data_IF_462228547664
#
_entry.id   IF_462228547664
#
_cell.length_a   1.000
_cell.length_b   1.000
_cell.length_c   1.000
_cell.angle_alpha   90.00
_cell.angle_beta   90.00
_cell.angle_gamma   90.00
#
_symmetry.space_group_name_H-M   'P 1'
#
loop_
_entity.id
_entity.type
_entity.pdbx_description
1 polymer ?
#
# COMPACT_ATOMS: atom_id res chain seq x y z
N UNK A 1 -28.73 0.37 -43.67
CA UNK A 1 -27.85 -0.07 -42.70
C UNK A 1 -28.18 0.78 -41.73
N UNK A 2 -28.82 0.25 -41.01
CA UNK A 2 -28.95 1.33 -39.05
C UNK A 2 -27.47 0.83 -38.47
N UNK A 3 -26.69 2.34 -38.15
CA UNK A 3 -25.71 1.99 -37.01
C UNK A 3 -26.39 1.52 -36.20
N UNK A 4 -26.02 0.05 -35.64
CA UNK A 4 -26.59 0.11 -34.11
C UNK A 4 -25.56 0.71 -33.27
N UNK A 5 -26.31 2.00 -32.57
CA UNK A 5 -25.43 2.81 -31.55
C UNK A 5 -24.91 1.48 -30.45
N UNK A 6 -23.47 0.89 -30.75
CA UNK A 6 -22.85 0.31 -29.37
C UNK A 6 -23.39 1.14 -27.97
N UNK A 7 -24.28 0.69 -27.12
CA UNK A 7 -24.39 1.13 -25.99
C UNK A 7 -23.48 1.07 -25.07
N UNK A 8 -23.03 2.57 -24.56
CA UNK A 8 -21.68 2.34 -23.44
C UNK A 8 -22.27 1.73 -22.55
N UNK A 9 -20.75 0.87 -21.84
CA UNK A 9 -21.00 0.32 -20.72
C UNK A 9 -21.07 1.40 -19.76
N UNK A 10 -21.92 0.98 -18.75
CA UNK A 10 -21.72 1.59 -17.53
C UNK A 10 -21.64 1.27 -15.89
N UNK A 11 -20.90 1.41 -14.95
CA UNK A 11 -20.90 1.02 -13.23
C UNK A 11 -22.34 0.09 -13.10
N UNK A 12 -23.69 0.16 -13.72
CA UNK A 12 -24.27 -0.20 -12.92
C UNK A 12 -24.86 -1.51 -14.17
N UNK A 13 -24.32 -1.81 -15.08
CA UNK A 13 -24.03 -3.06 -16.22
C UNK A 13 -23.52 -4.01 -15.22
N UNK A 14 -22.42 -3.93 -14.91
CA UNK A 14 -21.89 -5.30 -13.67
C UNK A 14 -23.08 -5.84 -12.94
N UNK A 15 -24.24 -5.31 -12.45
CA UNK A 15 -25.27 -5.92 -12.03
C UNK A 15 -26.19 -6.94 -12.91
N UNK A 16 -25.81 -6.98 -14.05
CA UNK A 16 -26.76 -7.80 -15.14
C UNK A 16 -27.08 -8.83 -14.61
N UNK A 17 -25.72 -9.87 -14.53
CA UNK A 17 -25.81 -11.35 -14.11
C UNK A 17 -26.32 -11.21 -12.68
N UNK A 18 -26.34 -10.88 -11.66
CA UNK A 18 -26.25 -11.16 -10.28
C UNK A 18 -27.92 -11.21 -9.73
N UNK A 19 -28.81 -11.88 -10.70
CA UNK A 19 -29.92 -12.04 -10.75
C UNK A 19 -30.79 -11.67 -9.14
N UNK A 20 -31.39 -12.83 -8.61
CA UNK A 20 -32.01 -12.82 -7.58
C UNK A 20 -31.43 -13.49 -6.49
N UNK A 21 -30.10 -13.73 -6.65
CA UNK A 21 -29.25 -14.31 -5.83
C UNK A 21 -28.39 -13.95 -5.30
N UNK A 22 -28.48 -13.61 -4.07
CA UNK A 22 -27.69 -12.77 -2.48
C UNK A 22 -26.97 -13.83 -2.15
N UNK A 23 -26.87 -15.09 -2.82
CA UNK A 23 -26.44 -16.17 -1.81
C UNK A 23 -24.93 -16.17 -2.02
N UNK A 24 -24.01 -15.10 -1.14
CA UNK A 24 -22.55 -14.84 -1.10
C UNK A 24 -22.01 -16.18 -1.26
N UNK A 25 -22.57 -17.20 -0.62
CA UNK A 25 -21.75 -18.90 -0.34
C UNK A 25 -21.03 -19.15 -1.62
N UNK A 26 -21.65 -18.86 -3.01
CA UNK A 26 -21.18 -19.41 -4.07
C UNK A 26 -20.53 -18.61 -5.07
N UNK A 27 -19.93 -17.14 -4.28
CA UNK A 27 -18.46 -16.63 -5.43
C UNK A 27 -17.60 -17.74 -5.74
N UNK A 28 -17.62 -17.60 -7.25
CA UNK A 28 -16.04 -18.14 -7.79
C UNK A 28 -14.82 -16.72 -7.90
N UNK A 29 -13.56 -17.39 -7.96
CA UNK A 29 -13.19 -15.83 -8.57
C UNK A 29 -12.79 -15.43 -9.75
N UNK A 30 -14.01 -15.55 -10.50
CA UNK A 30 -14.19 -14.69 -11.38
C UNK A 30 -15.23 -13.76 -10.91
N UNK A 31 -16.39 -13.98 -9.62
CA UNK A 31 -17.14 -13.20 -9.01
C UNK A 31 -16.75 -12.20 -8.26
N UNK A 32 -17.47 -11.32 -7.82
CA UNK A 32 -16.98 -10.31 -6.79
C UNK A 32 -18.41 -10.21 -5.98
N UNK A 33 -18.20 -10.26 -4.66
CA UNK A 33 -19.01 -9.16 -3.89
C UNK A 33 -18.99 -7.76 -4.28
N UNK A 34 -18.29 -7.37 -4.27
CA UNK A 34 -18.15 -5.95 -4.88
C UNK A 34 -17.44 -5.69 -6.66
N UNK A 35 -17.67 -5.08 -7.46
CA UNK A 35 -17.21 -4.71 -8.51
C UNK A 35 -17.54 -3.24 -8.82
N UNK A 36 -16.67 -2.66 -9.50
CA UNK A 36 -16.43 -0.94 -9.73
C UNK A 36 -15.95 -1.12 -11.19
N UNK A 37 -16.09 0.08 -12.57
CA UNK A 37 -15.90 -0.20 -13.67
C UNK A 37 -15.23 1.33 -13.56
N UNK A 38 -13.82 1.22 -14.43
CA UNK A 38 -13.23 2.25 -14.78
C UNK A 38 -13.48 3.01 -16.23
N UNK A 39 -14.30 3.97 -16.79
CA UNK A 39 -14.30 3.82 -17.97
C UNK A 39 -13.78 4.69 -19.13
N UNK A 40 -12.25 5.42 -18.27
CA UNK A 40 -11.20 5.57 -19.01
C UNK A 40 -10.09 4.71 -19.53
N UNK A 41 -10.35 3.64 -18.69
CA UNK A 41 -9.42 2.48 -19.10
C UNK A 41 -10.29 1.45 -19.62
N UNK A 42 -11.43 1.18 -20.16
CA UNK A 42 -12.20 0.07 -20.18
C UNK A 42 -11.78 -0.68 -19.28
N UNK A 43 -12.09 -0.76 -18.36
CA UNK A 43 -11.49 -2.35 -17.57
C UNK A 43 -12.61 -2.58 -15.98
N UNK A 44 -13.10 -3.36 -15.74
CA UNK A 44 -13.74 -3.74 -14.74
C UNK A 44 -13.20 -4.38 -13.77
N UNK A 45 -12.80 -4.19 -12.38
CA UNK A 45 -12.73 -4.77 -11.00
C UNK A 45 -13.23 -5.51 -10.39
N UNK A 46 -13.00 -6.90 -9.93
CA UNK A 46 -13.79 -6.75 -8.88
C UNK A 46 -13.00 -7.73 -7.49
N UNK A 47 -14.06 -7.74 -6.33
CA UNK A 47 -13.28 -7.68 -5.06
C UNK A 47 -14.18 -9.20 -4.72
N UNK A 48 -13.94 -10.60 -4.51
CA UNK A 48 -14.57 -11.61 -4.27
C UNK A 48 -14.34 -11.58 -2.59
N UNK A 49 -13.36 -11.00 -1.65
CA UNK A 49 -13.09 -11.09 0.00
C UNK A 49 -12.98 -9.75 0.30
N UNK A 50 -13.85 -8.83 -0.08
CA UNK A 50 -14.03 -7.71 0.46
C UNK A 50 -15.07 -7.03 0.14
N UNK A 51 -15.23 -5.70 1.14
CA UNK A 51 -16.59 -5.01 0.59
C UNK A 51 -15.96 -3.67 0.32
N UNK A 52 -15.04 -3.00 -0.21
CA UNK A 52 -14.67 -1.79 -1.51
C UNK A 52 -13.56 -2.39 -1.94
N UNK A 53 -13.29 -1.26 -3.42
CA UNK A 53 -12.41 -1.65 -4.24
C UNK A 53 -11.75 -0.35 -4.09
N UNK A 54 -10.14 0.17 -4.26
CA UNK A 54 -9.44 1.19 -4.28
C UNK A 54 -9.05 1.51 -5.37
N UNK A 55 -9.04 2.64 -5.56
CA UNK A 55 -8.43 2.91 -7.55
C UNK A 55 -7.17 2.44 -7.67
N UNK A 56 -7.30 1.60 -8.34
CA UNK A 56 -5.76 1.10 -9.31
C UNK A 56 -4.90 2.24 -9.29
N UNK A 57 -3.61 2.38 -8.79
CA UNK A 57 -2.72 2.63 -9.74
C UNK A 57 -2.47 3.28 -11.31
N UNK A 58 -2.37 4.12 -11.80
CA UNK A 58 -3.49 4.42 -13.01
C UNK A 58 -1.95 5.81 -13.54
N UNK A 59 -1.42 6.42 -12.73
CA UNK A 59 -0.40 7.01 -13.66
C UNK A 59 1.09 6.35 -14.24
N UNK A 60 1.52 6.43 -15.34
CA UNK A 60 2.48 6.18 -15.90
C UNK A 60 3.84 6.65 -15.17
N UNK A 61 4.31 7.68 -13.99
CA UNK A 61 5.03 8.28 -13.79
C UNK A 61 4.81 8.31 -12.61
N UNK A 62 6.17 7.74 -11.76
CA UNK A 62 6.43 7.99 -10.08
C UNK A 62 7.27 9.19 -9.99
N UNK A 63 6.46 10.00 -9.13
CA UNK A 63 7.08 10.85 -8.81
C UNK A 63 6.94 10.69 -6.69
N UNK A 64 7.72 11.91 -6.91
CA UNK A 64 8.27 12.31 -5.23
C UNK A 64 7.55 13.28 -5.00
N UNK A 65 6.65 13.21 -4.02
CA UNK A 65 5.33 14.33 -3.27
C UNK A 65 5.93 14.83 -1.99
N UNK A 66 5.89 15.91 -1.48
CA UNK A 66 5.88 16.40 -0.40
C UNK A 66 5.84 15.76 0.82
N UNK A 67 5.03 14.92 1.02
CA UNK A 67 5.72 13.96 1.93
C UNK A 67 6.62 13.04 2.33
N UNK A 68 7.09 12.94 1.03
CA UNK A 68 8.39 12.11 0.77
C UNK A 68 8.11 11.05 0.35
N UNK A 69 6.84 10.66 -0.28
CA UNK A 69 6.25 9.40 -0.66
C UNK A 69 5.99 9.60 -2.12
N UNK A 70 5.34 8.61 -2.81
CA UNK A 70 5.57 7.99 -4.24
C UNK A 70 4.19 8.21 -4.92
N UNK A 71 3.09 8.96 -4.01
CA UNK A 71 1.63 8.94 -3.93
C UNK A 71 0.65 7.97 -4.11
N UNK A 72 0.07 7.16 -4.93
CA UNK A 72 -0.38 6.22 -5.36
C UNK A 72 0.60 4.75 -5.95
N UNK A 73 2.21 5.10 -6.06
CA UNK A 73 2.85 4.20 -6.16
C UNK A 73 3.30 3.33 -4.64
N UNK A 74 3.30 4.16 -3.96
CA UNK A 74 4.05 3.73 -2.74
C UNK A 74 3.41 2.86 -2.06
N UNK A 75 3.79 1.67 -1.88
CA UNK A 75 3.10 0.13 -1.49
C UNK A 75 2.73 -0.06 -0.03
N UNK A 76 2.96 0.98 0.91
CA UNK A 76 2.91 1.57 1.77
C UNK A 76 1.61 2.26 2.41
N UNK A 77 0.89 2.89 1.28
CA UNK A 77 0.00 3.62 1.46
C UNK A 77 -1.48 3.73 0.12
N UNK A 78 -1.27 2.63 -0.46
CA UNK A 78 -2.25 2.04 -1.30
C UNK A 78 -1.66 0.48 -2.58
N UNK A 79 -3.10 0.13 -2.19
CA UNK A 79 -2.38 -1.70 -3.49
C UNK A 79 -1.61 -1.30 -4.59
N UNK A 80 -0.40 -2.43 -4.78
CA UNK A 80 -0.25 -2.49 -5.97
C UNK A 80 -0.23 -3.06 -7.01
N UNK A 81 -0.17 -3.22 -8.47
CA UNK A 81 -0.11 -4.47 -8.84
C UNK A 81 0.92 -5.64 -8.47
N UNK A 82 0.37 -6.98 -8.73
CA UNK A 82 1.40 -8.06 -8.72
C UNK A 82 2.68 -7.64 -8.87
N UNK A 83 3.45 -8.34 -8.13
CA UNK A 83 4.74 -8.78 -8.80
C UNK A 83 5.21 -9.48 -8.14
N UNK A 84 5.99 -10.45 -8.67
CA UNK A 84 6.33 -12.16 -7.91
C UNK A 84 7.63 -11.46 -7.13
N UNK A 85 8.40 -10.62 -7.60
CA UNK A 85 9.85 -9.86 -6.57
C UNK A 85 9.32 -9.38 -5.26
N UNK A 86 8.12 -8.74 -5.43
CA UNK A 86 7.72 -7.79 -4.61
C UNK A 86 6.30 -8.81 -3.99
N UNK A 87 6.29 -9.49 -3.72
CA UNK A 87 4.77 -10.39 -3.40
C UNK A 87 4.45 -9.83 -2.10
N UNK A 88 5.28 -9.93 -0.92
CA UNK A 88 4.62 -9.19 0.17
C UNK A 88 4.28 -7.89 0.10
N UNK A 89 4.21 -6.93 -0.76
CA UNK A 89 3.49 -5.78 -0.99
C UNK A 89 1.97 -6.13 -0.73
N UNK A 90 1.30 -6.97 -0.99
CA UNK A 90 0.13 -7.54 -0.84
C UNK A 90 -0.42 -7.41 0.34
N UNK A 91 0.87 -7.51 1.11
CA UNK A 91 0.44 -8.15 2.87
C UNK A 91 0.88 -6.89 3.60
N UNK A 92 1.36 -5.76 2.74
CA UNK A 92 1.42 -5.00 4.05
C UNK A 92 0.08 -4.59 4.70
N UNK A 93 0.98 -4.44 6.34
CA UNK A 93 -0.54 -3.61 6.91
C UNK A 93 -1.12 -2.40 6.07
N UNK A 94 -2.64 -2.22 6.47
CA UNK A 94 -3.29 -1.40 6.26
C UNK A 94 -2.83 -0.19 7.63
N UNK A 95 -3.21 1.52 7.30
CA UNK A 95 -3.70 2.23 8.12
C UNK A 95 -4.82 1.58 9.48
N UNK A 96 -4.49 1.84 10.34
CA UNK A 96 -5.77 1.77 11.17
C UNK A 96 -7.10 2.76 10.84
N UNK A 97 -8.44 2.24 10.62
CA UNK A 97 -9.12 3.05 10.88
C UNK A 97 -9.16 3.72 11.86
N UNK A 98 -9.93 5.18 12.29
CA UNK A 98 -10.10 5.91 13.38
C UNK A 98 -11.20 5.81 13.95
N UNK A 99 -11.85 4.35 13.76
CA UNK A 99 -12.66 3.09 14.73
C UNK A 99 -11.82 2.12 14.77
N UNK A 100 -10.65 1.18 14.64
CA UNK A 100 -10.54 0.49 14.62
C UNK A 100 -9.47 -0.29 15.66
N UNK A 101 -9.83 0.15 16.82
CA UNK A 101 -9.56 -0.40 18.35
C UNK A 101 -9.14 -1.75 18.05
N UNK A 102 -9.42 -2.41 17.20
CA UNK A 102 -9.01 -3.88 17.29
C UNK A 102 -7.76 -4.12 16.14
N UNK A 103 -7.03 -2.93 15.61
CA UNK A 103 -5.83 -3.19 15.43
C UNK A 103 -4.55 -3.71 15.61
N UNK A 104 -4.05 -4.69 15.53
CA UNK A 104 -2.77 -5.05 16.26
C UNK A 104 -1.61 -3.83 15.96
N UNK A 105 -1.87 -2.69 14.82
CA UNK A 105 -0.59 -1.80 14.88
C UNK A 105 -1.38 -0.39 15.63
N UNK A 106 -2.67 -0.42 16.25
CA UNK A 106 -2.98 0.93 16.67
C UNK A 106 -2.06 1.90 17.33
N UNK A 107 -1.63 1.21 18.12
CA UNK A 107 -0.77 2.33 19.16
C UNK A 107 0.42 2.89 18.49
N UNK A 108 0.54 2.62 16.81
CA UNK A 108 1.59 2.81 16.17
C UNK A 108 1.34 4.05 15.29
N UNK A 109 -0.14 4.24 15.67
CA UNK A 109 -0.83 5.43 14.39
C UNK A 109 -0.06 6.48 14.32
N UNK A 110 0.00 7.30 15.67
CA UNK A 110 1.19 8.66 15.56
C UNK A 110 2.70 8.36 15.34
N UNK A 111 3.02 7.41 15.28
CA UNK A 111 4.87 6.96 14.42
C UNK A 111 4.51 6.36 13.18
N UNK A 112 3.79 5.40 12.54
CA UNK A 112 4.43 4.38 11.68
C UNK A 112 3.64 5.11 10.01
N UNK A 113 1.95 5.79 10.69
CA UNK A 113 1.75 6.58 9.73
C UNK A 113 1.56 7.93 9.81
N UNK A 114 2.34 8.69 10.39
CA UNK A 114 2.37 9.89 10.81
C UNK A 114 3.45 10.73 9.43
N UNK A 115 2.96 11.87 9.47
CA UNK A 115 3.33 12.71 8.44
C UNK A 115 3.92 13.60 9.01
N UNK A 116 4.83 14.03 8.55
CA UNK A 116 6.39 14.41 9.37
C UNK A 116 5.91 15.80 9.16
N UNK A 117 5.80 17.05 9.50
CA UNK A 117 5.58 18.25 9.31
C UNK A 117 6.93 19.35 10.01
N UNK A 118 6.86 20.85 9.13
CA UNK A 118 8.14 21.44 9.67
C UNK A 118 8.31 22.07 11.21
N UNK A 119 7.07 21.69 11.71
CA UNK A 119 7.12 21.68 13.51
C UNK A 119 7.99 20.54 13.96
N UNK A 120 7.94 19.72 13.60
CA UNK A 120 8.60 18.63 13.98
C UNK A 120 10.23 18.37 13.70
N UNK A 121 10.54 19.98 12.91
CA UNK A 121 11.95 20.19 12.66
C UNK A 121 12.52 21.25 13.55
N UNK A 122 13.69 20.95 14.24
CA UNK A 122 14.51 22.10 14.91
C UNK A 122 15.59 22.04 13.74
N UNK A 123 15.19 23.26 13.35
CA UNK A 123 16.27 24.21 12.49
C UNK A 123 17.40 24.89 13.49
N UNK A 124 18.43 24.70 12.41
CA UNK A 124 19.96 26.22 12.49
C UNK A 124 19.58 26.84 12.78
N UNK A 125 19.79 27.55 14.64
CA UNK A 125 20.28 29.05 14.20
C UNK A 125 21.51 29.69 13.66
N UNK A 126 21.50 30.45 12.71
CA UNK A 126 22.52 30.69 12.21
C UNK A 126 22.99 31.27 10.64
N UNK A 127 24.03 30.86 9.95
CA UNK A 127 24.25 31.22 8.68
C UNK A 127 23.43 29.91 7.43
N UNK A 128 22.66 28.99 8.06
CA UNK A 128 22.04 28.10 7.57
C UNK A 128 20.72 27.68 8.09
N UNK A 129 20.18 28.82 7.48
CA UNK A 129 18.30 28.67 8.55
C UNK A 129 17.62 27.39 7.86
N UNK A 130 18.02 26.87 6.11
CA UNK A 130 16.92 25.59 6.02
C UNK A 130 17.30 24.45 6.16
N UNK A 131 18.18 24.01 7.14
CA UNK A 131 18.91 22.45 7.47
C UNK A 131 18.80 22.48 8.84
N UNK A 132 18.00 21.09 9.19
CA UNK A 132 17.61 21.06 10.64
C UNK A 132 17.74 19.48 10.94
N UNK A 133 17.43 19.33 12.11
CA UNK A 133 17.07 17.92 12.93
C UNK A 133 15.53 17.55 13.22
N UNK A 134 15.31 16.21 13.13
CA UNK A 134 14.29 15.62 13.70
C UNK A 134 14.18 16.17 15.03
N UNK A 135 12.78 16.40 15.40
CA UNK A 135 12.47 17.03 17.20
C UNK A 135 13.24 15.57 17.60
N UNK A 136 13.47 15.70 18.58
CA UNK A 136 13.94 14.53 19.88
C UNK A 136 12.51 13.72 20.08
N UNK A 137 11.43 14.99 20.87
CA UNK A 137 10.63 14.15 20.55
C UNK A 137 9.87 12.91 19.12
N UNK A 138 10.22 13.26 18.16
CA UNK A 138 9.41 12.94 17.13
C UNK A 138 10.82 11.74 17.10
N UNK A 139 12.07 12.01 16.71
CA UNK A 139 12.64 10.85 16.51
C UNK A 139 12.81 9.78 17.95
N UNK A 140 12.27 9.95 19.21
CA UNK A 140 12.01 9.13 20.18
C UNK A 140 11.28 8.00 19.64
N UNK A 141 9.91 8.50 19.30
CA UNK A 141 8.84 7.59 18.99
C UNK A 141 9.46 6.78 17.85
N UNK A 142 10.32 7.35 16.68
CA UNK A 142 10.88 6.71 15.76
C UNK A 142 11.72 5.41 16.34
N UNK A 143 12.79 5.48 17.55
CA UNK A 143 13.33 5.11 17.92
C UNK A 143 12.97 3.64 18.58
N UNK A 144 11.59 4.13 19.59
CA UNK A 144 11.04 3.28 20.16
C UNK A 144 10.30 2.01 19.06
N UNK A 145 9.76 2.78 17.52
CA UNK A 145 9.34 1.68 16.72
C UNK A 145 10.51 0.79 16.26
N UNK A 146 12.02 1.06 16.02
CA UNK A 146 12.63 0.24 15.98
C UNK A 146 13.32 -0.43 16.60
N UNK A 147 13.12 -0.27 18.00
CA UNK A 147 13.33 -1.39 18.90
C UNK A 147 12.52 -2.36 19.38
N UNK A 148 10.96 -2.13 18.76
CA UNK A 148 10.18 -3.37 18.40
C UNK A 148 10.75 -4.17 17.90
N UNK A 149 10.98 -3.30 16.54
CA UNK A 149 11.60 -4.66 15.55
C UNK A 149 12.65 -5.26 15.50
N UNK A 150 13.71 -4.85 16.40
CA UNK A 150 14.80 -5.22 16.62
C UNK A 150 14.81 -6.62 17.63
N UNK A 151 13.54 -6.39 18.96
CA UNK A 151 13.26 -7.24 19.98
C UNK A 151 12.71 -8.57 18.69
N UNK A 152 11.72 -7.91 17.74
CA UNK A 152 10.75 -9.26 17.25
C UNK A 152 11.57 -10.11 16.05
N UNK A 153 12.67 -8.90 15.36
CA UNK A 153 13.88 -9.28 14.46
C UNK A 153 14.85 -10.49 15.30
N UNK A 154 15.32 -10.48 16.32
CA UNK A 154 16.18 -11.00 17.15
C UNK A 154 15.28 -12.17 18.19
N UNK A 155 14.07 -12.52 17.99
CA UNK A 155 13.94 -13.73 18.80
C UNK A 155 12.78 -14.38 17.41
N UNK A 156 12.93 -13.94 16.74
CA UNK A 156 12.80 -14.65 14.78
C UNK A 156 13.97 -15.22 14.86
N UNK A 157 15.12 -14.58 14.93
CA UNK A 157 16.69 -15.29 14.42
C UNK A 157 16.68 -16.40 15.39
N UNK A 158 16.59 -16.53 17.06
CA UNK A 158 16.43 -17.47 18.17
C UNK A 158 15.82 -18.50 17.74
N UNK A 159 14.53 -18.68 17.55
CA UNK A 159 13.47 -19.58 17.02
C UNK A 159 13.89 -20.06 15.99
N UNK A 160 14.60 -19.93 15.11
CA UNK A 160 15.07 -20.71 13.72
C UNK A 160 13.71 -21.08 13.12
N UNK A 161 12.70 -20.22 13.04
CA UNK A 161 11.48 -20.25 12.70
C UNK A 161 11.57 -20.23 11.04
N UNK A 162 12.27 -19.02 10.66
CA UNK A 162 12.53 -18.90 9.38
C UNK A 162 13.92 -19.31 8.39
N UNK A 163 13.98 -19.56 6.81
CA UNK A 163 14.72 -19.75 6.14
C UNK A 163 16.27 -18.79 6.37
N UNK A 164 17.18 -19.36 5.84
CA UNK A 164 18.35 -18.64 6.30
C UNK A 164 18.15 -17.41 5.02
N UNK A 165 17.94 -17.42 3.87
CA UNK A 165 17.44 -16.29 3.07
C UNK A 165 16.33 -15.15 3.40
N UNK A 166 15.27 -15.66 3.99
CA UNK A 166 14.09 -14.85 5.02
C UNK A 166 15.50 -13.93 6.32
N UNK A 167 15.80 -14.94 6.93
CA UNK A 167 16.72 -14.25 8.22
C UNK A 167 17.87 -13.12 7.22
N UNK A 168 18.39 -13.69 6.24
CA UNK A 168 19.43 -12.40 5.42
C UNK A 168 18.45 -11.21 5.05
N UNK A 169 17.64 -11.51 4.89
CA UNK A 169 16.70 -10.28 4.36
C UNK A 169 16.26 -9.46 5.63
N UNK A 170 15.84 -10.00 6.64
CA UNK A 170 15.17 -9.65 7.84
C UNK A 170 16.67 -8.45 8.45
N UNK A 171 17.92 -9.31 8.54
CA UNK A 171 19.00 -8.43 8.75
C UNK A 171 19.23 -7.48 8.16
N UNK A 172 19.71 -7.19 6.71
CA UNK A 172 19.89 -5.86 5.87
C UNK A 172 18.75 -5.32 6.04
N UNK A 173 17.12 -5.55 5.97
CA UNK A 173 16.55 -4.65 6.37
C UNK A 173 16.36 -3.84 7.76
N UNK A 174 16.41 -4.85 8.91
CA UNK A 174 16.47 -4.05 10.23
C UNK A 174 17.88 -3.10 10.09
N UNK A 175 19.18 -3.14 9.55
CA UNK A 175 20.65 -2.53 9.23
C UNK A 175 19.99 -1.13 8.43
N UNK A 176 19.32 -1.33 7.29
CA UNK A 176 19.08 0.02 6.73
C UNK A 176 18.08 1.01 7.80
N UNK A 177 17.09 0.25 8.19
CA UNK A 177 16.18 0.66 9.24
C UNK A 177 16.99 1.57 10.33
N UNK A 178 17.50 1.24 11.33
CA UNK A 178 18.52 1.37 12.14
C UNK A 178 19.48 2.25 11.42
N UNK A 179 20.03 2.21 10.22
CA UNK A 179 20.75 3.56 9.90
C UNK A 179 19.94 4.78 9.38
N UNK A 180 18.93 4.66 9.03
CA UNK A 180 17.78 5.76 9.17
C UNK A 180 17.36 6.47 9.89
N UNK A 181 17.29 5.43 10.74
CA UNK A 181 16.72 6.19 12.94
C UNK A 181 18.22 7.24 13.59
N UNK A 182 19.35 6.00 13.02
CA UNK A 182 20.75 6.65 13.62
C UNK A 182 20.93 8.30 12.80
N UNK A 183 20.70 8.17 11.53
CA UNK A 183 21.04 9.41 10.36
C UNK A 183 20.20 10.57 10.70
N UNK A 184 18.42 10.36 11.20
CA UNK A 184 17.71 11.67 11.81
C UNK A 184 18.51 12.21 12.76
N UNK A 185 18.94 11.61 13.90
CA UNK A 185 19.12 12.35 15.21
C UNK A 185 20.57 13.31 14.84
N UNK A 186 21.47 12.48 13.68
CA UNK A 186 23.16 13.12 13.84
C UNK A 186 23.09 14.01 12.13
N UNK A 187 22.11 13.95 11.72
CA UNK A 187 22.67 14.70 10.23
C UNK A 187 21.92 16.03 10.00
N UNK A 188 22.25 16.68 10.00
CA UNK A 188 21.72 18.17 9.89
C UNK A 188 21.39 18.37 7.88
N UNK A 189 19.74 18.13 7.66
CA UNK A 189 19.35 18.34 6.22
C UNK A 189 18.05 19.04 6.33
N UNK A 190 18.25 19.19 4.70
CA UNK A 190 16.75 20.19 4.05
C UNK A 190 15.29 19.69 5.13
N UNK A 191 13.86 20.35 4.84
CA UNK A 191 12.90 19.19 5.50
C UNK A 191 12.68 17.95 4.20
N UNK A 192 12.98 18.30 2.99
CA UNK A 192 12.28 17.78 1.94
C UNK A 192 13.12 16.15 2.33
N UNK A 193 14.37 16.24 2.18
CA UNK A 193 15.31 15.04 2.47
C UNK A 193 14.99 14.28 3.90
N UNK A 194 14.15 15.02 5.19
CA UNK A 194 13.97 15.04 6.74
C UNK A 194 12.63 13.69 6.34
N UNK A 195 11.87 14.07 5.28
CA UNK A 195 10.67 13.56 4.77
C UNK A 195 10.99 12.21 4.34
N UNK A 196 11.76 12.68 3.34
CA UNK A 196 11.84 11.03 2.08
C UNK A 196 12.31 10.31 3.80
N UNK A 197 13.38 10.59 4.81
CA UNK A 197 14.24 9.76 5.42
C UNK A 197 13.05 8.97 6.34
N UNK A 198 12.02 9.81 6.51
CA UNK A 198 11.28 9.46 7.39
C UNK A 198 10.10 8.21 6.84
N UNK A 199 9.79 8.71 5.36
CA UNK A 199 8.80 7.84 4.58
C UNK A 199 9.58 6.63 4.20
N UNK A 200 11.12 6.76 4.17
CA UNK A 200 11.67 5.34 3.95
C UNK A 200 12.03 4.41 5.43
N UNK A 201 11.79 5.46 6.36
CA UNK A 201 11.94 4.27 7.63
C UNK A 201 10.74 3.93 8.12
N UNK A 202 9.59 4.49 8.11
CA UNK A 202 8.35 3.94 7.79
C UNK A 202 7.64 2.65 7.12
N UNK A 203 8.21 2.92 5.68
CA UNK A 203 8.53 1.73 4.87
C UNK A 203 8.87 0.35 5.47
N UNK A 204 10.13 1.06 5.40
CA UNK A 204 11.10 -0.31 5.95
C UNK A 204 10.82 -1.18 7.11
N UNK A 205 10.16 -0.24 7.71
CA UNK A 205 9.12 -0.86 9.26
C UNK A 205 7.85 -1.47 9.09
N UNK A 206 7.10 -1.20 8.24
CA UNK A 206 5.65 -1.98 7.87
C UNK A 206 6.26 -2.77 6.57
N UNK A 207 7.58 -2.70 6.11
CA UNK A 207 7.90 -4.54 5.11
C UNK A 207 8.55 -5.14 6.18
N UNK A 208 9.47 -4.68 7.54
CA UNK A 208 9.72 -5.87 8.63
C UNK A 208 8.76 -6.30 9.54
N UNK A 209 7.56 -5.66 10.02
CA UNK A 209 6.87 -5.95 10.85
C UNK A 209 5.91 -6.78 9.52
N UNK A 210 5.29 -6.73 8.56
CA UNK A 210 4.99 -7.48 7.45
C UNK A 210 5.60 -9.02 7.74
N UNK A 211 6.73 -9.23 7.15
CA UNK A 211 7.69 -10.10 7.12
C UNK A 211 7.52 -10.98 8.49
N UNK A 212 7.53 -10.53 10.25
CA UNK A 212 7.45 -11.19 11.08
C UNK A 212 6.45 -11.37 11.13
N UNK A 213 5.06 -10.80 11.58
CA UNK A 213 4.02 -10.81 11.58
C UNK A 213 2.80 -11.15 10.63
N UNK A 214 3.13 -11.19 9.39
CA UNK A 214 2.37 -11.79 8.38
C UNK A 214 2.25 -12.97 8.32
N UNK A 215 3.19 -14.08 8.70
CA UNK A 215 3.51 -15.61 8.81
C UNK A 215 2.47 -16.13 9.72
N UNK A 216 2.00 -14.93 10.66
CA UNK A 216 1.32 -15.68 11.84
C UNK A 216 -0.39 -15.20 11.99
N UNK A 217 -0.49 -13.89 11.40
CA UNK A 217 -1.35 -13.03 11.72
C UNK A 217 -2.26 -12.49 10.34
N UNK A 218 -3.90 -13.03 10.31
CA UNK A 218 -4.02 -12.78 9.13
C UNK A 218 -5.15 -11.38 9.61
N UNK A 219 -4.71 -10.20 8.91
CA UNK A 219 -5.58 -9.33 9.02
C UNK A 219 -5.44 -7.77 9.93
N UNK A 220 -5.21 -6.56 9.54
CA UNK A 220 -6.22 -6.28 8.13
C UNK A 220 -4.60 -5.75 6.86
N UNK A 221 -5.33 -6.31 5.96
CA UNK A 221 -4.01 -5.90 5.20
C UNK A 221 -4.11 -5.09 3.61
N UNK A 222 -3.33 -4.81 2.91
CA UNK A 222 -3.15 -3.81 1.92
C UNK A 222 -4.34 -4.70 0.41
N UNK A 223 -3.61 -5.67 0.35
CA UNK A 223 -4.00 -6.19 -0.63
C UNK A 223 -3.24 -5.74 -1.80
N UNK A 224 -3.91 -6.37 -3.48
CA UNK A 224 -3.31 -6.13 -4.48
C UNK A 224 -4.11 -6.04 -5.69
N UNK A 225 -3.78 -5.75 -6.57
CA UNK A 225 -4.28 -5.67 -8.06
C UNK A 225 -3.74 -6.92 -8.69
N UNK A 226 -4.65 -7.30 -9.62
CA UNK A 226 -3.94 -8.69 -10.50
C UNK A 226 -4.82 -8.79 -11.48
N UNK A 227 -4.23 -9.15 -13.22
CA UNK A 227 -4.86 -9.19 -14.09
C UNK A 227 -4.74 -11.20 -14.01
N UNK A 228 -4.48 -11.36 -13.46
CA UNK A 228 -4.28 -13.41 -13.69
C UNK A 228 -4.74 -14.10 -12.45
N UNK A 229 -5.63 -14.63 -13.05
CA UNK A 229 -6.41 -15.38 -12.19
C UNK A 229 -5.83 -16.53 -10.89
N UNK A 230 -4.99 -16.87 -11.66
CA UNK A 230 -4.07 -18.04 -11.10
C UNK A 230 -3.97 -17.22 -9.13
N UNK A 231 -3.19 -15.97 -9.44
CA UNK A 231 -2.76 -15.10 -8.25
C UNK A 231 -4.35 -14.85 -7.24
N UNK A 232 -4.89 -14.44 -8.20
CA UNK A 232 -6.48 -13.94 -7.48
C UNK A 232 -7.02 -15.27 -6.84
N UNK A 233 -6.90 -16.71 -7.35
CA UNK A 233 -7.11 -17.34 -6.62
C UNK A 233 -6.40 -17.77 -5.54
N UNK A 234 -5.09 -17.64 -5.58
CA UNK A 234 -4.19 -17.88 -4.26
C UNK A 234 -4.47 -16.96 -2.97
N UNK A 235 -4.54 -15.40 -3.76
CA UNK A 235 -5.05 -14.59 -2.48
C UNK A 235 -6.28 -14.92 -1.80
N UNK A 236 -7.51 -15.26 -2.93
CA UNK A 236 -8.62 -15.58 -1.81
C UNK A 236 -8.29 -16.97 -0.79
N UNK A 237 -7.81 -17.70 -1.34
CA UNK A 237 -7.00 -18.46 -0.17
C UNK A 237 -6.31 -18.58 1.00
N UNK A 238 -5.42 -17.56 0.33
CA UNK A 238 -4.23 -17.21 1.85
C UNK A 238 -5.44 -16.01 2.31
N UNK A 239 -6.59 -15.81 2.31
CA UNK A 239 -7.62 -14.71 2.49
C UNK A 239 -6.99 -12.87 2.99
N UNK A 240 -5.71 -12.75 1.53
CA UNK A 240 -5.45 -12.05 1.47
C UNK A 240 -6.44 -10.68 0.04
N UNK A 241 -6.74 -9.94 0.62
CA UNK A 241 -7.41 -8.88 -0.73
C UNK A 241 -6.84 -8.50 -1.79
N UNK A 242 -7.76 -9.33 -2.58
CA UNK A 242 -7.64 -9.42 -4.46
C UNK A 242 -8.51 -8.53 -5.36
N UNK A 243 -7.36 -7.33 -6.03
CA UNK A 243 -8.70 -7.16 -6.90
C UNK A 243 -8.08 -7.52 -8.04
N UNK A 244 -9.08 -8.13 -8.80
CA UNK A 244 -8.70 -8.89 -10.17
C UNK A 244 -9.57 -7.66 -10.96
N UNK A 245 -8.45 -7.27 -11.77
CA UNK A 245 -8.64 -6.17 -12.74
C UNK A 245 -8.88 -7.13 -14.24
N UNK A 246 -10.09 -6.60 -15.00
CA UNK A 246 -10.42 -7.08 -16.60
C UNK A 246 -10.58 -6.38 -17.23
N UNK A 247 -10.18 -6.36 -18.74
CA UNK A 247 -11.16 -5.79 -19.44
C UNK A 247 -12.40 -5.73 -19.75
N UNK A 248 -13.32 -4.60 -20.10
CA UNK A 248 -14.87 -4.90 -19.94
C UNK A 248 -15.20 -5.76 -21.08
N UNK A 249 -14.57 -6.29 -22.52
CA UNK A 249 -15.06 -6.67 -23.54
C UNK A 249 -15.07 -8.65 -23.11
N UNK A 250 -14.23 -8.61 -21.65
CA UNK A 250 -14.33 -10.03 -21.13
C UNK A 250 -15.43 -10.18 -19.85
N UNK A 251 -16.30 -9.29 -19.50
CA UNK A 251 -17.53 -9.17 -18.89
C UNK A 251 -18.75 -9.69 -19.54
N UNK A 252 -18.95 -11.01 -19.10
CA UNK A 252 -20.06 -11.79 -19.92
C UNK A 252 -20.97 -12.51 -18.57
N UNK A 253 -20.50 -13.51 -17.98
CA UNK A 253 -21.07 -14.64 -17.04
C UNK A 253 -20.99 -13.98 -15.63
N UNK A 254 -19.81 -13.01 -14.95
CA UNK A 254 -19.59 -13.10 -13.74
C UNK A 254 -20.82 -12.50 -12.73
N UNK A 255 -20.81 -12.92 -11.51
CA UNK A 255 -21.86 -12.51 -10.71
C UNK A 255 -20.93 -11.42 -10.03
N UNK A 256 -22.01 -10.24 -9.50
CA UNK A 256 -21.65 -8.40 -8.79
C UNK A 256 -22.49 -8.50 -8.05
N UNK A 257 -22.47 -8.70 -6.70
CA UNK A 257 -23.34 -8.22 -5.84
C UNK A 257 -23.54 -6.54 -5.65
N UNK A 258 -22.64 -5.89 -5.92
CA UNK A 258 -22.64 -4.94 -5.55
C UNK A 258 -21.50 -4.27 -6.49
N UNK A 259 -22.18 -2.64 -7.38
CA UNK A 259 -21.20 -2.27 -8.28
C UNK A 259 -20.94 -0.84 -7.17
N UNK A 260 -19.75 -0.60 -7.12
CA UNK A 260 -19.25 1.15 -6.53
C UNK A 260 -18.50 1.63 -7.17
N UNK A 261 -18.07 3.10 -7.01
CA UNK A 261 -17.25 4.01 -7.40
C UNK A 261 -16.24 3.18 -6.86
N UNK A 262 -14.57 3.39 -6.95
CA UNK A 262 -13.46 3.02 -7.02
C UNK A 262 -12.78 4.30 -5.68
N UNK A 263 -12.86 3.62 -4.06
CA UNK A 263 -12.11 4.36 -3.12
C UNK A 263 -10.85 5.21 -3.49
N UNK A 264 -10.87 6.59 -3.31
CA UNK A 264 -9.68 6.83 -3.49
C UNK A 264 -9.04 7.22 -2.39
N UNK A 265 -7.81 6.61 -1.71
CA UNK A 265 -7.22 7.09 -0.54
C UNK A 265 -6.78 8.65 -0.88
N UNK A 266 -6.70 8.74 0.95
CA UNK A 266 -6.29 10.71 0.56
C UNK A 266 -4.81 10.73 0.87
N UNK A 267 -4.22 10.56 -0.31
CA UNK A 267 -2.69 10.59 -0.51
C UNK A 267 -2.03 11.90 -1.17
N UNK A 268 -1.17 12.82 -0.57
CA UNK A 268 -0.82 13.60 -0.98
C UNK A 268 -0.19 13.44 -2.23
N UNK A 269 -0.85 14.72 -3.20
CA UNK A 269 -0.38 14.71 -4.55
C UNK A 269 0.70 16.09 -5.05
N UNK A 270 0.72 16.56 -4.41
CA UNK A 270 1.36 17.81 -4.19
C UNK A 270 2.92 17.76 -4.52
N UNK A 271 3.41 18.12 -5.41
CA UNK A 271 4.85 18.51 -5.79
C UNK A 271 5.39 19.23 -5.25
N UNK A 272 6.79 18.74 -4.91
CA UNK A 272 7.87 19.53 -3.85
C UNK A 272 8.50 20.64 -4.80
N UNK A 273 8.89 22.08 -4.07
CA UNK A 273 9.37 23.01 -4.96
C UNK A 273 10.58 22.99 -4.36
N UNK A 274 11.85 23.09 -5.37
CA UNK A 274 11.62 21.96 -6.69
C UNK A 274 11.17 21.18 -6.94
N UNK A 275 10.66 20.60 -8.11
CA UNK A 275 10.02 19.37 -8.10
C UNK A 275 11.27 18.56 -8.44
N UNK A 276 11.40 17.54 -7.72
CA UNK A 276 11.84 15.79 -8.31
C UNK A 276 12.09 15.39 -9.67
N UNK A 277 12.92 14.87 -10.29
CA UNK A 277 13.28 14.34 -11.71
C UNK A 277 12.16 13.05 -10.87
N UNK A 278 11.65 12.80 -12.74
CA UNK A 278 10.52 11.48 -12.63
C UNK A 278 11.44 10.18 -12.43
N UNK A 279 11.23 9.72 -11.72
CA UNK A 279 12.05 8.68 -10.53
C UNK A 279 11.80 7.28 -11.89
N UNK A 280 10.84 7.12 -12.39
CA UNK A 280 10.12 6.04 -13.20
C UNK A 280 9.26 6.49 -14.22
N UNK A 281 9.42 5.89 -15.68
CA UNK A 281 7.87 5.94 -16.48
C UNK A 281 7.88 4.82 -17.09
N UNK A 282 7.04 4.29 -17.00
CA UNK A 282 6.39 2.84 -17.96
C UNK A 282 4.73 2.46 -17.27
N UNK A 283 4.33 1.35 -17.63
CA UNK A 283 3.01 1.11 -17.10
C UNK A 283 3.03 0.74 -15.83
N UNK A 284 1.81 0.84 -14.87
CA UNK A 284 1.87 0.69 -13.44
C UNK A 284 1.55 -0.63 -13.15
N UNK A 285 0.88 -1.43 -14.37
CA UNK A 285 1.10 -3.17 -13.85
C UNK A 285 2.22 -3.91 -14.48
N UNK A 286 3.31 -3.06 -14.75
CA UNK A 286 4.80 -3.68 -15.15
C UNK A 286 5.99 -2.91 -14.46
N UNK A 287 5.45 -2.98 -12.89
CA UNK A 287 6.66 -2.50 -12.14
C UNK A 287 8.09 -3.06 -12.31
#
# INVERSE_FOLDING_TARGET
>A
MAMQQSRTFQLQDLLSNAGDSKDEENLSVNDGHVGTYIEEHKIFITMPNGSFIPCPPTATEILLHEDGRFGHHDPTRAPQFFNAKFCHFSVIPRRPGPKDDTHPYRNWLDTIWYDVADADIVYSTGYLTHIGLLSQEVHSQFQHAFNYIDECSSAAHSSKRFSEEFNGFLSIWCTHLEALVNRMRSVMTDSMTIRVQVAAMQSYWLELVTGLDYMEHYQPLMGTFTVNLDIAEQHIRARIPVYLVRPVDQFSNQVILKAEEPVIFPLNTSLPSPPFPVVYKGDPSHP
#
